data_IF_309663827798
#
_entry.id   IF_309663827798
#
_cell.length_a   1.000
_cell.length_b   1.000
_cell.length_c   1.000
_cell.angle_alpha   90.00
_cell.angle_beta   90.00
_cell.angle_gamma   90.00
#
_symmetry.space_group_name_H-M   'P 1'
#
loop_
_entity.id
_entity.type
_entity.pdbx_description
1 polymer ?
#
# COMPACT_ATOMS: atom_id res chain seq x y z
N UNK A 1 34.28 5.49 -131.66
CA UNK A 1 34.29 6.82 -131.07
C UNK A 1 33.39 7.50 -130.11
N UNK A 2 34.57 7.57 -128.64
CA UNK A 2 34.05 8.68 -127.64
C UNK A 2 33.15 8.09 -126.79
N UNK A 3 33.34 7.60 -125.80
CA UNK A 3 33.02 7.12 -124.79
C UNK A 3 32.31 8.51 -123.93
N UNK A 4 30.69 8.77 -123.59
CA UNK A 4 30.65 9.73 -122.38
C UNK A 4 29.95 8.67 -121.50
N UNK A 5 30.44 9.48 -120.27
CA UNK A 5 30.60 8.95 -118.61
C UNK A 5 29.02 9.26 -118.79
N UNK A 6 28.53 7.84 -118.05
CA UNK A 6 27.65 7.74 -116.70
C UNK A 6 27.82 8.63 -115.52
N UNK A 7 26.62 9.41 -114.62
CA UNK A 7 26.25 8.69 -113.41
C UNK A 7 24.61 8.88 -113.78
N UNK A 8 24.24 7.31 -113.29
CA UNK A 8 23.06 7.19 -112.71
C UNK A 8 22.77 7.35 -111.84
N UNK A 9 21.47 7.92 -111.05
CA UNK A 9 21.50 8.91 -109.73
C UNK A 9 20.03 7.95 -109.45
N UNK A 10 20.47 7.13 -108.84
CA UNK A 10 19.23 6.56 -107.98
C UNK A 10 19.03 7.86 -106.76
N UNK A 11 17.90 8.09 -106.23
CA UNK A 11 17.46 8.49 -104.69
C UNK A 11 17.55 7.94 -103.95
N UNK A 12 18.47 7.93 -103.24
CA UNK A 12 18.56 7.10 -102.18
C UNK A 12 17.56 7.37 -101.50
N UNK A 13 16.67 6.18 -100.54
CA UNK A 13 15.84 6.30 -99.91
C UNK A 13 16.30 5.95 -98.28
N UNK A 14 17.26 6.69 -97.35
CA UNK A 14 17.88 6.42 -96.37
C UNK A 14 17.60 7.27 -95.58
N UNK A 15 16.76 8.64 -95.91
CA UNK A 15 16.89 9.74 -94.96
C UNK A 15 15.29 9.45 -93.94
N UNK A 16 14.53 8.59 -93.51
CA UNK A 16 13.39 8.06 -92.56
C UNK A 16 13.30 7.28 -91.65
N UNK A 17 14.89 6.24 -91.10
CA UNK A 17 15.04 5.40 -90.21
C UNK A 17 16.12 5.86 -89.41
N UNK A 18 16.32 7.00 -88.72
CA UNK A 18 17.35 6.96 -88.41
C UNK A 18 17.40 8.44 -86.81
N UNK A 19 16.47 8.33 -86.03
CA UNK A 19 16.25 9.35 -85.28
C UNK A 19 15.05 8.56 -83.92
N UNK A 20 14.31 8.04 -84.34
CA UNK A 20 13.42 7.18 -83.15
C UNK A 20 13.43 5.85 -82.53
N UNK A 21 14.47 4.48 -83.03
CA UNK A 21 14.56 3.85 -82.55
C UNK A 21 15.80 3.24 -81.87
N UNK A 22 16.92 4.59 -81.71
CA UNK A 22 17.60 4.84 -80.71
C UNK A 22 17.56 5.31 -79.03
N UNK A 23 15.63 5.39 -79.31
CA UNK A 23 15.54 6.02 -78.31
C UNK A 23 14.23 4.61 -77.59
N UNK A 24 14.50 3.74 -78.26
CA UNK A 24 13.22 2.30 -77.72
C UNK A 24 14.32 1.43 -77.25
N UNK A 25 15.35 0.95 -76.98
CA UNK A 25 16.45 0.33 -76.48
C UNK A 25 17.28 0.73 -75.76
N UNK A 26 16.84 1.43 -74.85
CA UNK A 26 17.17 1.46 -73.36
C UNK A 26 16.15 0.31 -72.18
N UNK A 27 17.17 -0.32 -71.95
CA UNK A 27 17.00 -1.68 -70.68
C UNK A 27 15.87 -0.63 -70.08
N UNK A 28 14.52 -1.55 -70.01
CA UNK A 28 13.84 -2.03 -68.89
C UNK A 28 15.17 -2.93 -67.63
N UNK A 29 15.67 -2.27 -67.07
CA UNK A 29 16.79 -2.39 -65.76
C UNK A 29 15.80 -3.43 -65.05
N UNK A 30 15.90 -4.20 -65.36
CA UNK A 30 15.17 -5.20 -64.13
C UNK A 30 15.54 -5.26 -63.01
N UNK A 31 15.00 -3.86 -61.98
CA UNK A 31 15.77 -3.50 -60.95
C UNK A 31 15.96 -4.92 -59.91
N UNK A 32 17.26 -5.47 -59.87
CA UNK A 32 17.83 -6.74 -59.17
C UNK A 32 17.07 -6.38 -58.00
N UNK A 33 16.10 -6.98 -57.53
CA UNK A 33 15.73 -7.34 -55.96
C UNK A 33 16.66 -7.47 -54.95
N UNK A 34 17.77 -7.48 -55.76
CA UNK A 34 19.01 -7.18 -54.88
C UNK A 34 19.95 -5.97 -54.64
N UNK A 35 19.68 -5.21 -55.36
CA UNK A 35 20.04 -3.45 -55.34
C UNK A 35 19.11 -2.57 -54.31
N UNK A 36 20.08 -2.58 -52.83
CA UNK A 36 19.81 -2.12 -51.71
C UNK A 36 19.22 -0.30 -52.14
N UNK A 37 17.95 -0.05 -51.69
CA UNK A 37 17.85 1.62 -52.07
C UNK A 37 19.30 2.83 -50.80
N UNK A 38 19.56 3.37 -51.40
CA UNK A 38 20.36 4.49 -50.81
C UNK A 38 19.76 4.89 -49.23
N UNK A 39 20.12 4.45 -48.01
CA UNK A 39 19.49 5.08 -46.43
C UNK A 39 20.47 6.06 -46.14
N UNK A 40 21.70 6.54 -46.64
CA UNK A 40 22.23 7.27 -46.37
C UNK A 40 21.90 8.65 -45.56
N UNK A 41 20.98 9.14 -45.70
CA UNK A 41 19.56 9.88 -45.07
C UNK A 41 19.19 9.54 -43.64
N UNK A 42 19.23 7.94 -43.73
CA UNK A 42 18.69 7.34 -41.64
C UNK A 42 19.82 7.01 -41.30
N UNK A 43 21.19 7.30 -41.69
CA UNK A 43 22.11 6.80 -41.12
C UNK A 43 22.93 7.34 -40.17
N UNK A 44 22.99 6.99 -38.97
CA UNK A 44 23.39 8.06 -37.92
C UNK A 44 25.86 8.00 -38.51
N UNK A 45 26.56 8.65 -38.70
CA UNK A 45 27.63 9.06 -38.41
C UNK A 45 28.09 8.58 -37.24
N UNK A 46 27.68 7.71 -36.09
CA UNK A 46 28.68 7.88 -34.58
C UNK A 46 28.48 6.22 -34.58
N UNK A 47 29.30 5.94 -34.03
CA UNK A 47 29.82 4.40 -33.33
C UNK A 47 28.35 4.07 -32.90
N UNK A 48 28.07 2.43 -33.28
CA UNK A 48 27.18 1.74 -32.80
C UNK A 48 27.01 1.77 -31.75
N UNK A 49 27.85 1.44 -30.48
CA UNK A 49 27.72 1.63 -29.21
C UNK A 49 27.65 3.16 -28.63
N UNK A 50 27.55 4.17 -29.09
CA UNK A 50 27.02 5.03 -28.48
C UNK A 50 25.66 5.42 -28.81
N UNK A 51 25.18 4.65 -29.88
CA UNK A 51 23.60 5.05 -30.44
C UNK A 51 22.86 3.89 -29.70
N UNK A 52 23.83 2.71 -28.90
CA UNK A 52 22.79 1.89 -27.80
C UNK A 52 22.67 2.39 -26.75
N UNK A 53 24.09 2.24 -26.51
CA UNK A 53 23.91 3.37 -25.18
C UNK A 53 23.34 4.83 -24.45
N UNK A 54 22.90 5.91 -25.91
CA UNK A 54 22.09 6.39 -25.69
C UNK A 54 20.64 6.12 -25.96
N UNK A 55 20.26 4.86 -26.92
CA UNK A 55 18.58 4.39 -26.94
C UNK A 55 18.78 3.93 -25.96
N UNK A 56 19.30 3.01 -25.20
CA UNK A 56 18.83 2.66 -23.68
C UNK A 56 19.23 3.27 -22.86
N UNK A 57 20.02 4.54 -22.48
CA UNK A 57 19.41 5.55 -21.90
C UNK A 57 18.44 6.54 -21.61
N UNK A 58 17.60 6.67 -23.21
CA UNK A 58 16.35 7.56 -22.88
C UNK A 58 15.49 6.58 -22.80
N UNK A 59 15.43 5.13 -23.11
CA UNK A 59 14.65 3.69 -22.56
C UNK A 59 14.55 3.69 -21.13
N UNK A 60 15.70 3.52 -20.69
CA UNK A 60 15.95 3.47 -19.31
C UNK A 60 15.23 4.64 -18.32
N UNK A 61 15.73 5.87 -18.88
CA UNK A 61 15.01 7.12 -17.91
C UNK A 61 13.82 7.21 -18.27
N UNK A 62 13.05 7.10 -19.51
CA UNK A 62 11.42 6.96 -19.47
C UNK A 62 10.71 6.01 -18.42
N UNK A 63 11.02 4.57 -18.86
CA UNK A 63 10.94 3.45 -17.98
C UNK A 63 10.83 3.60 -16.08
N UNK A 64 11.49 4.44 -15.70
CA UNK A 64 12.04 4.84 -14.22
C UNK A 64 11.01 5.86 -14.24
N UNK A 65 10.82 6.91 -15.13
CA UNK A 65 9.48 8.14 -14.69
C UNK A 65 8.12 7.18 -15.00
N UNK A 66 8.16 6.26 -15.44
CA UNK A 66 6.45 5.68 -15.40
C UNK A 66 6.47 4.92 -14.56
N UNK A 67 7.46 4.23 -13.82
CA UNK A 67 8.04 3.66 -12.54
C UNK A 67 7.15 4.51 -11.69
N UNK A 68 8.31 5.21 -11.58
CA UNK A 68 7.69 6.24 -10.17
C UNK A 68 6.01 6.82 -10.32
N UNK A 69 5.54 7.54 -11.50
CA UNK A 69 4.43 7.88 -11.94
C UNK A 69 3.63 6.36 -11.37
N UNK A 70 3.73 4.99 -11.89
CA UNK A 70 2.88 4.06 -11.67
C UNK A 70 2.98 3.87 -9.77
N UNK A 71 4.01 3.78 -9.63
CA UNK A 71 4.23 4.04 -7.69
C UNK A 71 3.30 4.72 -6.76
N UNK A 72 3.78 6.10 -7.56
CA UNK A 72 2.69 7.28 -6.69
C UNK A 72 1.21 6.99 -7.33
N UNK A 73 0.33 6.75 -8.15
CA UNK A 73 -0.83 6.60 -8.35
C UNK A 73 -1.41 5.31 -7.68
N UNK A 74 -0.59 4.11 -7.68
CA UNK A 74 -0.99 3.14 -6.73
C UNK A 74 -1.10 3.30 -5.10
N UNK A 75 -0.11 3.96 -4.68
CA UNK A 75 -0.10 4.79 -3.20
C UNK A 75 -1.01 5.35 -3.10
N UNK A 76 -1.59 6.27 -3.86
CA UNK A 76 -2.73 7.62 -4.26
C UNK A 76 -3.97 7.06 -3.69
N UNK A 77 -4.17 5.58 -4.02
CA UNK A 77 -5.31 4.91 -4.14
C UNK A 77 -5.75 3.80 -2.86
N UNK A 78 -3.86 3.55 -2.59
CA UNK A 78 -4.36 2.83 -1.18
C UNK A 78 -4.45 3.77 0.09
N UNK A 79 -3.29 5.19 -0.03
CA UNK A 79 -3.98 5.69 0.87
C UNK A 79 -5.50 6.33 0.91
N UNK A 80 -6.24 6.81 0.10
CA UNK A 80 -7.67 6.84 -0.06
C UNK A 80 -8.57 6.18 0.45
N UNK A 81 -7.79 4.87 0.37
CA UNK A 81 -8.49 3.18 0.98
C UNK A 81 -8.14 3.36 2.23
N UNK A 82 -7.19 4.16 3.31
CA UNK A 82 -6.71 3.97 4.62
C UNK A 82 -7.51 4.63 5.45
N UNK A 83 -7.16 4.87 6.23
CA UNK A 83 -7.94 5.43 7.93
C UNK A 83 -7.68 7.12 7.53
N UNK A 84 -9.31 8.04 7.63
CA UNK A 84 -9.52 9.12 7.15
C UNK A 84 -8.57 10.10 8.28
N UNK A 85 -8.64 11.29 8.34
CA UNK A 85 -8.19 12.18 8.80
C UNK A 85 -9.03 12.03 10.45
N UNK A 86 -10.01 12.15 9.98
CA UNK A 86 -11.42 12.48 11.43
C UNK A 86 -11.22 10.99 12.02
N UNK A 87 -11.11 10.16 11.38
CA UNK A 87 -10.84 9.00 12.27
C UNK A 87 -9.49 9.08 13.55
N UNK A 88 -8.65 9.71 12.43
CA UNK A 88 -7.18 9.74 13.28
C UNK A 88 -7.36 11.01 14.19
N UNK A 89 -8.37 12.17 13.88
CA UNK A 89 -8.48 13.11 14.85
C UNK A 89 -9.13 12.87 16.19
N UNK A 90 -9.83 11.24 16.03
CA UNK A 90 -10.22 10.55 16.97
C UNK A 90 -9.19 9.89 18.38
N UNK A 91 -7.97 9.97 17.82
CA UNK A 91 -6.93 8.82 18.07
C UNK A 91 -6.61 9.32 19.50
N UNK A 92 -7.09 10.66 20.25
CA UNK A 92 -7.07 10.88 21.76
C UNK A 92 -8.26 11.44 22.29
N UNK A 93 -8.58 10.67 23.55
CA UNK A 93 -10.08 10.93 23.97
C UNK A 93 -9.00 11.34 25.48
N UNK A 94 -9.67 12.63 25.86
CA UNK A 94 -9.83 13.38 27.36
C UNK A 94 -11.41 12.44 27.94
N UNK A 95 -10.77 12.00 29.59
CA UNK A 95 -12.05 11.57 29.80
C UNK A 95 -11.75 12.30 31.75
N UNK A 96 -12.86 13.09 32.03
CA UNK A 96 -12.77 13.74 33.23
C UNK A 96 -13.50 12.54 34.31
N UNK A 97 -12.73 12.13 35.64
CA UNK A 97 -12.39 11.14 36.30
C UNK A 97 -13.70 11.55 37.48
N UNK A 98 -13.40 13.12 37.79
CA UNK A 98 -14.34 13.52 38.61
C UNK A 98 -15.65 12.40 38.78
N UNK A 99 -16.17 12.60 37.72
CA UNK A 99 -17.57 11.78 37.17
C UNK A 99 -17.93 10.79 37.85
N UNK A 100 -16.91 9.95 38.15
CA UNK A 100 -16.99 8.86 38.17
C UNK A 100 -16.87 8.02 39.53
N UNK A 101 -18.08 7.58 40.31
CA UNK A 101 -17.72 7.20 41.74
C UNK A 101 -17.20 5.77 42.02
N UNK A 102 -16.48 5.62 43.06
CA UNK A 102 -15.85 4.34 43.57
C UNK A 102 -16.68 3.12 43.32
N UNK A 103 -16.41 1.84 42.69
CA UNK A 103 -16.83 0.77 42.22
C UNK A 103 -17.48 0.75 41.46
N UNK A 104 -17.86 1.84 40.27
CA UNK A 104 -18.19 1.96 38.89
C UNK A 104 -17.58 1.74 37.79
N UNK A 105 -17.99 1.22 36.76
CA UNK A 105 -17.73 0.90 35.25
C UNK A 105 -18.23 2.06 34.40
N UNK A 106 -17.39 2.90 33.73
CA UNK A 106 -17.73 3.31 32.35
C UNK A 106 -17.31 2.95 31.43
N UNK A 107 -18.15 3.32 30.57
CA UNK A 107 -18.09 2.22 28.87
C UNK A 107 -17.40 3.48 27.83
N UNK A 108 -16.08 3.90 27.59
CA UNK A 108 -16.04 4.55 26.45
C UNK A 108 -15.65 3.81 24.95
N UNK A 109 -15.97 4.87 24.35
CA UNK A 109 -15.71 4.54 22.84
C UNK A 109 -14.40 5.24 22.45
N UNK A 110 -13.16 4.71 22.09
CA UNK A 110 -12.16 4.93 21.54
C UNK A 110 -11.69 4.09 20.35
N UNK A 111 -11.21 4.79 19.57
CA UNK A 111 -10.72 4.22 18.08
C UNK A 111 -11.70 2.87 17.42
N UNK A 112 -12.69 3.34 17.82
CA UNK A 112 -14.22 2.00 16.96
C UNK A 112 -14.48 1.46 18.55
N UNK A 113 -13.50 1.21 19.37
CA UNK A 113 -13.28 -0.67 20.39
C UNK A 113 -14.13 0.52 21.81
N UNK A 114 -14.80 -0.07 22.24
CA UNK A 114 -14.82 0.02 24.01
C UNK A 114 -13.69 0.10 25.04
N UNK A 115 -13.57 0.95 25.36
CA UNK A 115 -12.62 0.83 26.57
C UNK A 115 -13.58 0.89 27.97
N UNK A 116 -12.59 0.42 28.78
CA UNK A 116 -13.29 -0.08 29.98
C UNK A 116 -12.60 1.00 31.05
N UNK A 117 -13.14 1.91 32.38
CA UNK A 117 -12.50 2.90 33.03
C UNK A 117 -13.29 2.28 34.45
N UNK A 118 -12.43 1.58 35.18
CA UNK A 118 -12.89 1.35 36.72
C UNK A 118 -13.00 2.15 37.72
N UNK A 119 -13.46 2.50 38.56
CA UNK A 119 -12.74 3.32 39.64
C UNK A 119 -12.93 1.95 41.18
N UNK A 120 -11.48 1.59 41.40
CA UNK A 120 -11.77 0.71 42.00
C UNK A 120 -11.34 0.94 43.01
N UNK A 121 -11.92 -0.25 44.33
CA UNK A 121 -12.35 -0.23 45.62
C UNK A 121 -11.02 -0.59 46.05
N UNK A 122 -10.51 -0.18 47.61
CA UNK A 122 -9.38 -0.63 48.03
C UNK A 122 -9.14 -2.27 48.13
N UNK A 123 -10.48 -2.77 48.44
CA UNK A 123 -11.08 -4.34 48.70
C UNK A 123 -10.08 -5.62 46.95
N UNK A 124 -10.86 -4.76 46.09
CA UNK A 124 -10.67 -5.01 44.46
C UNK A 124 -9.03 -4.63 44.66
N UNK A 125 -8.52 -3.81 44.51
CA UNK A 125 -6.47 -3.68 44.38
C UNK A 125 -6.43 -4.82 45.52
N UNK A 126 -6.78 -5.09 47.01
CA UNK A 126 -6.10 -6.05 47.52
C UNK A 126 -6.73 -7.78 46.51
N UNK A 127 -7.48 -7.53 46.17
CA UNK A 127 -7.80 -9.01 45.53
C UNK A 127 -7.43 -9.14 44.02
N UNK A 128 -6.77 -8.00 43.73
CA UNK A 128 -6.22 -8.16 42.42
C UNK A 128 -4.61 -8.52 42.52
N UNK A 129 -4.13 -7.91 43.76
CA UNK A 129 -2.12 -8.21 44.20
C UNK A 129 -2.56 -9.68 44.53
N UNK A 130 -3.38 -10.52 45.60
CA UNK A 130 -3.26 -11.43 46.21
C UNK A 130 -3.73 -12.94 45.00
N UNK A 131 -4.06 -12.63 43.99
CA UNK A 131 -3.88 -13.92 43.03
C UNK A 131 -2.76 -14.37 42.50
N UNK A 132 -2.26 -15.52 42.64
CA UNK A 132 -1.09 -16.17 42.42
C UNK A 132 -0.44 -15.92 40.81
N UNK A 133 0.06 -15.10 40.34
CA UNK A 133 0.37 -15.14 39.32
C UNK A 133 0.81 -15.68 38.31
N UNK A 134 1.54 -17.20 39.00
CA UNK A 134 1.91 -18.32 38.30
C UNK A 134 0.67 -19.19 38.03
N UNK A 135 -0.49 -19.38 38.14
CA UNK A 135 -1.77 -20.20 38.52
C UNK A 135 -2.22 -19.44 36.62
N UNK A 136 -1.77 -18.05 36.29
CA UNK A 136 -2.75 -17.48 34.99
C UNK A 136 -2.24 -18.05 33.69
N UNK A 137 -3.20 -17.98 33.14
CA UNK A 137 -2.73 -18.60 32.15
C UNK A 137 -1.89 -17.55 31.27
N UNK A 138 -1.91 -16.33 31.30
CA UNK A 138 -0.62 -14.84 31.15
C UNK A 138 -0.53 -14.54 32.10
N UNK A 139 0.78 -14.49 32.36
CA UNK A 139 1.06 -14.21 34.24
C UNK A 139 1.41 -12.62 33.84
N UNK A 140 0.48 -12.17 34.61
CA UNK A 140 1.08 -10.76 34.40
C UNK A 140 0.60 -9.81 36.01
N UNK A 141 1.34 -9.11 36.77
CA UNK A 141 1.30 -8.31 37.96
C UNK A 141 0.30 -7.47 37.88
N UNK A 142 -0.66 -6.70 39.00
CA UNK A 142 -1.77 -5.51 38.66
C UNK A 142 -0.74 -4.66 38.44
N UNK A 143 -0.06 -4.13 39.19
CA UNK A 143 1.14 -3.31 38.85
C UNK A 143 1.56 -2.68 37.74
N UNK A 144 2.07 -3.73 36.84
CA UNK A 144 2.07 -3.90 35.55
C UNK A 144 1.07 -3.16 34.90
N UNK A 145 -0.13 -3.37 35.38
CA UNK A 145 -1.47 -2.98 34.55
C UNK A 145 -1.81 -1.78 34.49
N UNK A 146 -1.20 -1.49 35.89
CA UNK A 146 -1.99 0.40 35.88
C UNK A 146 -1.02 1.26 36.57
N UNK A 147 -0.98 2.41 35.92
CA UNK A 147 -0.54 3.22 36.52
C UNK A 147 -0.72 3.84 38.11
N UNK A 148 -1.44 3.81 38.18
CA UNK A 148 -2.42 4.56 39.67
C UNK A 148 -3.95 3.15 40.24
N UNK A 149 -3.22 2.44 40.58
CA UNK A 149 -4.07 1.37 41.50
C UNK A 149 -5.31 1.58 41.48
N UNK A 150 -5.97 3.10 41.72
CA UNK A 150 -7.43 3.18 42.29
C UNK A 150 -7.96 2.97 40.06
N UNK A 151 -7.59 3.42 39.10
CA UNK A 151 -7.88 3.41 38.24
C UNK A 151 -7.19 2.34 37.37
N UNK A 152 -8.08 1.67 36.94
CA UNK A 152 -7.87 0.22 35.70
C UNK A 152 -8.46 0.81 34.46
N UNK A 153 -7.65 1.02 33.83
CA UNK A 153 -8.04 1.81 32.28
C UNK A 153 -7.68 -0.14 31.15
N UNK A 154 -8.79 0.03 30.36
CA UNK A 154 -8.46 -1.37 29.49
C UNK A 154 -9.36 -1.17 28.41
N UNK A 155 -8.78 -2.16 27.46
CA UNK A 155 -9.53 -2.12 26.25
C UNK A 155 -10.55 -3.66 26.14
N UNK A 156 -12.07 -2.95 25.85
CA UNK A 156 -13.29 -4.14 26.46
C UNK A 156 -13.62 -4.95 25.15
N UNK A 157 -11.67 -5.56 24.78
CA UNK A 157 -11.99 -6.30 23.39
C UNK A 157 -11.69 -7.84 23.44
N UNK A 158 -12.37 -8.79 23.85
CA UNK A 158 -12.11 -10.27 23.81
C UNK A 158 -10.62 -10.71 23.09
N UNK A 159 -10.02 -11.09 23.97
CA UNK A 159 -8.69 -11.04 22.91
C UNK A 159 -8.83 -12.47 22.57
N UNK A 160 -10.37 -13.07 22.40
CA UNK A 160 -10.69 -14.32 21.85
C UNK A 160 -10.92 -14.17 20.59
N UNK A 161 -11.89 -13.52 20.14
CA UNK A 161 -12.68 -12.99 18.99
C UNK A 161 -13.04 -11.74 18.74
N UNK A 162 -12.61 -10.79 19.78
CA UNK A 162 -13.51 -9.66 20.05
C UNK A 162 -14.45 -8.93 20.12
N UNK A 163 -15.32 -9.90 21.23
CA UNK A 163 -16.98 -9.64 22.09
C UNK A 163 -16.45 -9.13 23.23
N UNK A 164 -17.30 -7.89 23.35
CA UNK A 164 -17.18 -6.90 24.13
C UNK A 164 -17.72 -7.59 25.57
N UNK A 165 -16.97 -7.76 26.37
CA UNK A 165 -17.66 -8.58 27.57
C UNK A 165 -17.99 -7.56 28.53
N UNK A 166 -19.15 -8.31 29.27
CA UNK A 166 -19.56 -7.81 30.28
C UNK A 166 -18.97 -7.39 31.60
N UNK A 167 -19.60 -5.91 32.18
CA UNK A 167 -18.61 -5.83 33.64
C UNK A 167 -19.64 -6.69 34.69
N UNK A 168 -19.16 -6.58 36.01
CA UNK A 168 -19.54 -7.20 36.69
C UNK A 168 -20.44 -8.68 36.83
N UNK A 169 -20.08 -9.06 36.04
CA UNK A 169 -20.39 -10.41 35.78
C UNK A 169 -19.31 -11.13 35.38
N UNK A 170 -19.73 -12.94 36.17
CA UNK A 170 -18.60 -13.90 35.77
C UNK A 170 -18.18 -14.25 37.41
N UNK A 171 -17.75 -15.40 37.54
CA UNK A 171 -16.89 -16.28 38.37
C UNK A 171 -15.75 -15.59 39.50
N UNK A 172 -15.52 -14.10 38.69
CA UNK A 172 -14.32 -13.78 39.16
C UNK A 172 -14.78 -12.39 39.55
N UNK A 173 -15.51 -11.85 39.74
CA UNK A 173 -16.02 -10.53 40.23
C UNK A 173 -15.27 -9.03 39.24
N UNK A 174 -14.69 -9.45 38.40
CA UNK A 174 -14.77 -9.11 36.73
C UNK A 174 -15.22 -8.57 35.59
N UNK A 175 -14.97 -9.56 34.21
CA UNK A 175 -15.78 -9.22 33.37
C UNK A 175 -15.89 -10.78 32.61
N UNK A 176 -17.33 -10.51 32.11
CA UNK A 176 -17.75 -12.31 31.47
C UNK A 176 -18.16 -12.04 29.49
N UNK A 177 -17.28 -12.81 29.22
CA UNK A 177 -17.45 -12.55 27.78
C UNK A 177 -18.45 -13.85 27.38
N UNK A 178 -19.50 -13.52 27.23
CA UNK A 178 -20.64 -14.25 26.69
C UNK A 178 -20.77 -15.08 25.34
N UNK A 179 -19.70 -14.71 24.47
CA UNK A 179 -19.68 -15.65 23.59
C UNK A 179 -18.92 -16.77 23.01
N UNK A 180 -17.98 -17.40 24.16
CA UNK A 180 -17.98 -18.47 24.32
C UNK A 180 -17.24 -18.63 25.94
N UNK A 181 -17.61 -17.98 26.71
CA UNK A 181 -17.51 -17.87 28.61
C UNK A 181 -16.40 -17.65 28.81
N UNK A 182 -15.74 -17.03 28.59
CA UNK A 182 -14.73 -15.95 28.97
C UNK A 182 -14.88 -15.57 30.38
N UNK A 183 -13.92 -16.02 31.43
CA UNK A 183 -13.68 -15.25 32.45
C UNK A 183 -12.72 -14.46 32.53
N UNK A 184 -12.50 -13.08 32.77
CA UNK A 184 -11.72 -12.02 33.44
C UNK A 184 -12.12 -11.89 34.92
N UNK A 185 -10.96 -11.46 35.26
CA UNK A 185 -10.76 -10.90 37.04
C UNK A 185 -11.15 -9.81 37.08
N UNK A 186 -11.06 -9.00 38.15
CA UNK A 186 -11.16 -7.36 38.65
C UNK A 186 -9.71 -6.61 37.77
N UNK A 187 -8.80 -7.58 37.49
CA UNK A 187 -7.28 -6.53 36.74
C UNK A 187 -7.49 -6.98 35.16
N UNK A 188 -8.68 -7.71 34.98
CA UNK A 188 -8.89 -8.05 33.23
C UNK A 188 -7.61 -8.84 32.79
N UNK A 189 -7.66 -9.55 33.92
CA UNK A 189 -6.54 -11.18 33.44
C UNK A 189 -7.44 -12.65 32.87
N UNK A 190 -7.39 -12.98 32.01
CA UNK A 190 -8.03 -14.45 31.77
C UNK A 190 -8.01 -14.98 32.44
N UNK A 191 -9.27 -16.01 33.55
CA UNK A 191 -9.16 -16.88 33.84
C UNK A 191 -9.45 -18.47 33.73
N UNK A 192 -10.44 -18.08 32.59
CA UNK A 192 -11.06 -19.25 32.20
C UNK A 192 -11.83 -19.07 30.89
N UNK A 193 -12.34 -20.00 30.16
CA UNK A 193 -12.37 -20.27 28.59
C UNK A 193 -11.34 -19.80 27.97
N UNK A 194 -11.73 -20.20 26.51
CA UNK A 194 -10.72 -20.24 24.96
C UNK A 194 -10.13 -18.91 25.16
N UNK A 195 -10.17 -17.70 25.37
CA UNK A 195 -9.26 -16.49 25.06
C UNK A 195 -7.52 -16.75 25.72
N UNK A 196 -6.69 -16.65 25.29
CA UNK A 196 -5.62 -16.63 24.94
C UNK A 196 -4.60 -15.54 25.84
N UNK A 197 -5.45 -14.42 25.98
CA UNK A 197 -4.50 -12.93 26.59
C UNK A 197 -5.41 -12.61 27.35
N UNK A 198 -4.54 -11.66 28.12
CA UNK A 198 -5.67 -10.91 29.22
C UNK A 198 -5.76 -9.25 28.63
N UNK A 199 -7.10 -8.90 28.99
CA UNK A 199 -7.42 -7.52 28.34
C UNK A 199 -6.67 -6.29 28.14
N UNK A 200 -6.43 -6.23 26.99
CA UNK A 200 -4.68 -4.94 26.35
C UNK A 200 -5.28 -3.70 27.05
N UNK A 201 -4.05 -3.52 27.50
CA UNK A 201 -4.45 -2.28 28.39
C UNK A 201 -3.58 -0.92 27.11
N UNK A 202 -4.45 0.18 27.28
CA UNK A 202 -4.66 1.78 26.15
C UNK A 202 -3.33 1.94 26.38
N UNK A 203 -2.67 2.79 25.86
CA UNK A 203 -1.27 3.39 25.97
C UNK A 203 -2.52 5.20 26.67
N UNK A 204 -2.06 5.10 27.99
CA UNK A 204 -3.26 6.43 28.44
C UNK A 204 -2.43 7.32 29.70
N UNK A 205 -2.38 8.45 29.69
CA UNK A 205 -1.59 9.37 30.77
C UNK A 205 -2.77 9.88 31.90
N UNK A 206 -1.76 10.24 32.58
CA UNK A 206 -2.83 11.41 33.59
C UNK A 206 -2.07 12.58 33.51
N UNK A 207 -2.65 14.44 32.88
CA UNK A 207 -2.13 14.88 32.61
C UNK A 207 -2.65 16.08 34.25
N UNK A 208 -3.62 15.94 34.93
CA UNK A 208 -4.02 16.27 36.39
C UNK A 208 -4.65 15.16 37.17
N UNK A 209 -4.62 15.39 38.42
CA UNK A 209 -5.68 14.41 39.25
C UNK A 209 -7.10 13.66 38.48
N UNK A 210 -7.75 14.88 37.86
CA UNK A 210 -9.10 14.49 37.09
C UNK A 210 -9.15 14.30 35.60
N UNK A 211 -7.76 14.32 35.34
CA UNK A 211 -8.05 14.57 33.69
C UNK A 211 -6.82 12.90 32.91
N UNK A 212 -8.09 12.26 32.81
CA UNK A 212 -7.08 10.95 31.71
C UNK A 212 -7.09 11.20 30.06
N UNK A 213 -5.98 10.95 29.73
CA UNK A 213 -6.05 11.01 28.42
C UNK A 213 -5.64 9.97 27.50
N UNK A 214 -6.44 9.02 26.58
CA UNK A 214 -6.61 8.19 26.16
C UNK A 214 -5.71 7.88 24.63
N UNK A 215 -4.81 7.43 24.24
CA UNK A 215 -3.65 7.27 22.84
C UNK A 215 -2.77 8.66 22.98
#
# INVERSE_FOLDING_TARGET
MRGIKIPIFYPKLSYFLNRNVQKMVIYKEYSSTTRIPDFSQYKTGTSTQMNRTFSYFMVGTFGMVAAAGAQATVTDFLSNMSASADVLAMAKIEVDLSTLPEGKNLIIKWRGKPVFIRHRTIEEIEEARSVNITSLRDPQTDDERTKRPEWLVMIGVCTHLGCVPIGEAGDYHGWFCPCHGSHYDISGRIRKGPAPLNLEIPEYNFLDEDKLVIG
#
